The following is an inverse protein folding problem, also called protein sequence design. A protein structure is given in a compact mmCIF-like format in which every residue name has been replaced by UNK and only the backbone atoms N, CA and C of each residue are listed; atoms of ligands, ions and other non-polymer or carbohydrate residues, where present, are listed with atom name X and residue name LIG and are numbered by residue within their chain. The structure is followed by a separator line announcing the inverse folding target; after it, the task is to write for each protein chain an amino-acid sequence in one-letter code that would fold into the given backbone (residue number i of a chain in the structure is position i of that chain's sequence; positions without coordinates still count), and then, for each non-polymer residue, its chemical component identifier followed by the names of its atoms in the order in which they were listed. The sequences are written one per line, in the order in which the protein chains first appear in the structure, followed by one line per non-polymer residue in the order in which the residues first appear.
data_IF_653516143345
#
_entry.id   IF_653516143345
#
_cell.length_a   1.000
_cell.length_b   1.000
_cell.length_c   1.000
_cell.angle_alpha   90.00
_cell.angle_beta   90.00
_cell.angle_gamma   90.00
#
_symmetry.space_group_name_H-M   'P 1'
#
loop_
_entity.id
_entity.type
_entity.pdbx_description
1 polymer ?
#
# COMPACT_ATOMS: atom_id res chain seq x y z
N UNK A 1 -11.95 11.72 6.45
CA UNK A 1 -10.43 11.13 6.58
C UNK A 1 -9.59 10.97 5.88
N UNK A 2 -9.30 11.83 4.60
CA UNK A 2 -8.11 11.95 4.19
C UNK A 2 -6.88 12.72 4.29
N UNK A 3 -7.10 13.10 5.84
CA UNK A 3 -6.46 14.55 6.64
C UNK A 3 -6.08 14.11 7.72
N UNK A 4 -6.17 12.80 8.31
CA UNK A 4 -5.45 12.74 9.64
C UNK A 4 -4.26 12.87 9.25
N UNK A 5 -3.24 14.01 10.01
CA UNK A 5 -1.65 14.23 9.87
C UNK A 5 -1.19 13.08 10.77
N UNK A 6 -0.05 12.56 9.78
CA UNK A 6 0.66 10.91 10.13
C UNK A 6 1.19 11.29 11.87
N UNK A 7 1.60 12.91 12.44
CA UNK A 7 1.60 12.94 13.71
C UNK A 7 0.64 12.80 14.86
N UNK A 8 -0.48 13.11 14.45
CA UNK A 8 -1.80 12.31 14.91
C UNK A 8 -2.28 10.51 15.37
N UNK A 9 -1.87 10.37 14.38
CA UNK A 9 -1.47 8.86 14.10
C UNK A 9 -0.38 8.11 15.26
N UNK A 10 0.71 8.88 15.37
CA UNK A 10 1.81 8.22 16.24
C UNK A 10 1.26 8.46 17.50
N UNK A 11 0.60 9.95 17.96
CA UNK A 11 0.46 10.14 19.29
C UNK A 11 -0.61 9.39 19.54
N UNK A 12 -1.72 9.10 18.67
CA UNK A 12 -2.84 7.87 19.08
C UNK A 12 -2.29 6.52 19.43
N UNK A 13 -0.93 5.95 18.23
CA UNK A 13 -0.60 4.50 18.75
C UNK A 13 0.62 4.41 19.31
N UNK A 14 1.44 6.24 19.83
CA UNK A 14 2.38 5.76 20.63
C UNK A 14 2.03 5.26 22.14
N UNK A 15 1.29 4.81 22.41
CA UNK A 15 0.91 4.61 23.83
C UNK A 15 1.08 2.61 23.99
N UNK A 16 0.12 2.23 22.35
CA UNK A 16 0.02 1.24 22.62
C UNK A 16 1.80 0.33 21.84
N UNK A 17 2.21 1.41 20.77
CA UNK A 17 3.52 0.74 20.76
C UNK A 17 4.59 0.56 21.87
N UNK A 18 4.99 2.03 22.50
CA UNK A 18 5.36 1.76 24.01
C UNK A 18 4.87 0.60 24.93
N UNK A 19 3.69 0.13 25.08
CA UNK A 19 3.20 -0.97 25.76
C UNK A 19 3.80 -2.40 25.47
N UNK A 20 3.40 -2.63 23.77
CA UNK A 20 3.93 -3.87 22.86
C UNK A 20 5.85 -3.60 23.13
N UNK A 21 6.31 -2.77 23.20
CA UNK A 21 8.05 -2.60 23.17
C UNK A 21 7.99 -3.34 24.79
N UNK A 22 7.76 -3.31 25.65
CA UNK A 22 8.11 -3.20 26.63
C UNK A 22 9.06 -5.20 27.19
N UNK A 23 7.61 -5.56 26.46
CA UNK A 23 7.77 -7.45 26.96
C UNK A 23 8.28 -8.23 25.75
N UNK A 24 7.79 -7.92 24.67
CA UNK A 24 7.74 -9.56 23.37
C UNK A 24 8.07 -8.90 21.89
N UNK A 25 8.41 -7.15 21.54
CA UNK A 25 8.27 -6.86 20.14
C UNK A 25 9.76 -5.77 20.04
N UNK A 26 10.85 -6.68 20.48
CA UNK A 26 11.95 -5.53 20.52
C UNK A 26 11.85 -4.60 18.85
N UNK A 27 12.27 -3.77 18.99
CA UNK A 27 12.71 -2.61 17.82
C UNK A 27 12.51 -3.01 16.54
N UNK A 28 11.58 -4.46 15.98
CA UNK A 28 11.61 -5.00 14.68
C UNK A 28 10.55 -3.79 13.99
N UNK A 29 11.22 -3.66 12.84
CA UNK A 29 10.78 -2.59 11.92
C UNK A 29 9.36 -3.58 10.98
N UNK A 30 9.01 -4.52 10.99
CA UNK A 30 7.94 -5.17 10.87
C UNK A 30 6.79 -4.44 11.74
N UNK A 31 6.43 -4.35 12.87
CA UNK A 31 5.55 -3.58 13.53
C UNK A 31 5.26 -1.90 13.33
N UNK A 32 5.66 -1.66 12.40
CA UNK A 32 5.43 -0.88 11.30
C UNK A 32 4.53 -1.01 10.59
N UNK A 33 4.27 -2.34 9.92
CA UNK A 33 3.28 -2.51 8.95
C UNK A 33 1.47 -2.04 9.79
N UNK A 34 1.29 -2.38 11.05
CA UNK A 34 0.04 -2.01 11.41
C UNK A 34 -0.24 -0.12 11.40
N UNK A 35 1.17 0.50 11.95
CA UNK A 35 1.00 2.06 11.48
C UNK A 35 0.64 2.64 9.86
N UNK A 36 1.64 1.54 9.01
CA UNK A 36 1.27 1.78 7.96
C UNK A 36 -0.16 1.64 7.51
N UNK A 37 -0.65 0.18 7.71
CA UNK A 37 -1.94 0.06 7.24
C UNK A 37 -2.88 1.23 7.34
N UNK A 38 -2.92 1.47 8.88
CA UNK A 38 -3.84 3.10 8.98
C UNK A 38 -3.64 4.13 8.26
N UNK A 39 -2.14 4.55 7.99
CA UNK A 39 -1.41 5.34 6.82
C UNK A 39 -2.60 5.31 5.60
N UNK A 40 -1.86 3.93 5.21
CA UNK A 40 -2.51 3.72 3.14
C UNK A 40 -3.67 3.12 3.38
N UNK A 41 -4.20 2.97 4.48
CA UNK A 41 -5.94 2.84 4.20
C UNK A 41 -6.77 3.81 3.48
N UNK A 42 -7.01 5.16 3.57
CA UNK A 42 -7.00 5.97 3.25
C UNK A 42 -7.14 6.36 1.10
N UNK A 43 -6.20 5.77 0.95
CA UNK A 43 -5.81 6.14 -0.25
C UNK A 43 -6.44 5.23 -1.08
N UNK A 44 -6.07 3.27 -0.09
CA UNK A 44 -6.27 2.49 -0.56
C UNK A 44 -8.01 2.36 -0.93
N UNK A 45 -9.09 3.13 -0.03
CA UNK A 45 -10.06 2.77 0.07
C UNK A 45 -10.79 3.75 -1.34
N UNK A 46 -9.95 4.99 -1.23
CA UNK A 46 -10.82 5.47 -2.12
C UNK A 46 -10.26 5.36 -3.77
N UNK A 47 -8.81 4.44 -4.00
CA UNK A 47 -8.75 3.96 -5.44
C UNK A 47 -9.68 2.66 -5.78
N UNK A 48 -10.07 2.10 -4.43
CA UNK A 48 -10.99 0.88 -4.83
C UNK A 48 -12.41 1.63 -5.08
N UNK A 49 -13.10 2.34 -4.32
CA UNK A 49 -14.13 3.33 -4.41
C UNK A 49 -14.17 3.92 -5.32
N UNK A 50 -12.92 4.36 -6.43
CA UNK A 50 -13.61 4.98 -7.72
C UNK A 50 -13.77 3.27 -8.34
N UNK A 51 -12.67 2.38 -8.46
CA UNK A 51 -12.60 1.55 -9.27
C UNK A 51 -14.39 0.84 -8.96
N UNK A 52 -15.33 0.95 -7.91
CA UNK A 52 -16.14 0.34 -7.42
C UNK A 52 -17.44 0.79 -8.29
N UNK A 53 -16.99 2.25 -8.50
CA UNK A 53 -18.04 3.19 -9.34
C UNK A 53 -17.99 3.02 -10.51
N UNK A 54 -16.95 2.31 -11.33
CA UNK A 54 -16.29 2.42 -12.98
C UNK A 54 -17.27 1.36 -12.95
N UNK A 55 -17.84 0.45 -12.33
CA UNK A 55 -18.17 -1.28 -12.94
C UNK A 55 -19.74 -1.29 -12.35
N UNK A 56 -20.55 -1.55 -13.28
CA UNK A 56 -21.86 -1.82 -12.36
C UNK A 56 -22.40 -3.46 -11.84
N UNK A 57 -21.52 -3.04 -9.90
CA UNK A 57 -21.69 -4.12 -9.19
C UNK A 57 -23.55 -5.00 -9.05
N UNK A 58 -24.03 -4.29 -9.67
CA UNK A 58 -25.62 -4.41 -9.02
C UNK A 58 -26.14 -5.25 -10.00
N UNK A 59 -25.80 -5.08 -11.34
CA UNK A 59 -26.32 -5.91 -12.54
C UNK A 59 -25.27 -6.93 -12.60
N UNK A 60 -23.80 -6.98 -12.53
CA UNK A 60 -22.93 -8.03 -11.79
C UNK A 60 -23.44 -9.09 -11.07
N UNK A 61 -24.00 -8.33 -10.40
CA UNK A 61 -24.23 -9.40 -8.48
C UNK A 61 -25.66 -10.14 -9.05
N UNK A 62 -26.63 -9.78 -10.26
CA UNK A 62 -27.93 -10.36 -10.12
C UNK A 62 -27.44 -11.50 -11.36
N UNK A 63 -27.14 -10.74 -12.47
CA UNK A 63 -26.38 -12.04 -13.14
C UNK A 63 -25.87 -13.09 -13.02
N UNK A 64 -24.58 -13.03 -11.99
CA UNK A 64 -24.46 -13.86 -11.54
C UNK A 64 -24.93 -14.58 -10.86
N UNK A 65 -25.88 -14.31 -10.12
CA UNK A 65 -26.88 -15.31 -9.18
C UNK A 65 -27.96 -15.94 -10.17
N UNK A 66 -28.36 -15.19 -10.93
CA UNK A 66 -29.32 -15.72 -11.84
C UNK A 66 -28.70 -17.42 -12.44
N UNK A 67 -27.37 -17.32 -12.28
CA UNK A 67 -26.75 -18.59 -13.32
C UNK A 67 -26.08 -19.72 -11.67
N UNK A 68 -27.14 -18.89 -10.37
CA UNK A 68 -26.48 -19.79 -9.61
C UNK A 68 -25.59 -19.87 -8.64
N UNK A 69 -24.70 -18.62 -8.38
CA UNK A 69 -23.28 -18.75 -8.02
C UNK A 69 -23.72 -18.46 -6.66
N UNK A 70 -22.72 -18.86 -5.63
CA UNK A 70 -22.78 -18.24 -4.25
C UNK A 70 -22.29 -17.09 -4.08
N UNK A 71 -22.60 -16.10 -2.94
CA UNK A 71 -21.68 -15.25 -2.82
C UNK A 71 -20.39 -14.84 -2.94
N UNK A 72 -19.49 -15.78 -2.29
CA UNK A 72 -18.05 -16.15 -2.53
C UNK A 72 -17.82 -15.92 -3.99
N UNK A 73 -18.57 -17.18 -4.69
CA UNK A 73 -18.15 -16.97 -5.81
C UNK A 73 -18.61 -15.65 -6.75
N UNK A 74 -19.55 -15.19 -6.62
CA UNK A 74 -19.81 -13.79 -7.21
C UNK A 74 -18.72 -12.52 -6.88
N UNK A 75 -17.98 -13.03 -5.42
CA UNK A 75 -17.38 -11.73 -4.95
C UNK A 75 -15.77 -12.18 -5.87
N UNK A 76 -15.45 -13.34 -5.67
CA UNK A 76 -14.01 -13.86 -6.29
C UNK A 76 -13.85 -14.13 -7.91
N UNK A 77 -14.82 -14.37 -8.26
CA UNK A 77 -15.21 -14.59 -9.65
C UNK A 77 -15.50 -13.15 -11.07
N UNK A 78 -16.77 -12.58 -10.23
CA UNK A 78 -16.97 -11.73 -10.88
C UNK A 78 -16.87 -10.31 -10.23
N UNK A 79 -16.63 -10.15 -9.12
CA UNK A 79 -16.11 -8.17 -8.38
C UNK A 79 -14.73 -7.91 -9.01
N UNK A 80 -13.44 -9.40 -8.35
CA UNK A 80 -12.34 -8.55 -8.12
C UNK A 80 -12.09 -8.58 -9.40
N UNK A 81 -12.03 -9.80 -10.38
CA UNK A 81 -11.84 -9.55 -11.53
C UNK A 81 -11.50 -8.39 -12.36
N UNK A 82 -13.00 -7.87 -12.22
CA UNK A 82 -13.31 -6.28 -12.68
C UNK A 82 -12.63 -5.05 -11.89
N UNK A 83 -12.59 -5.55 -10.62
CA UNK A 83 -11.41 -3.97 -10.00
C UNK A 83 -9.97 -4.39 -9.99
N UNK A 84 -9.63 -5.46 -10.79
CA UNK A 84 -8.19 -5.87 -10.75
C UNK A 84 -7.53 -4.40 -11.10
N UNK A 85 -7.44 -3.98 -11.57
CA UNK A 85 -7.00 -2.18 -12.12
C UNK A 85 -7.07 -1.60 -11.54
N UNK A 86 -7.90 -1.41 -10.35
CA UNK A 86 -8.04 -0.81 -9.24
C UNK A 86 -7.32 -0.92 -7.87
N UNK A 87 -7.36 -2.50 -7.76
CA UNK A 87 -6.40 -2.82 -6.49
C UNK A 87 -4.71 -3.00 -7.06
N UNK A 88 -4.62 -3.10 -8.59
CA UNK A 88 -3.12 -2.46 -8.48
C UNK A 88 -2.86 -1.03 -8.28
N UNK A 89 -3.67 0.04 -8.74
CA UNK A 89 -3.48 1.36 -8.36
C UNK A 89 -3.57 1.52 -6.95
N UNK A 90 -4.42 0.83 -5.70
CA UNK A 90 -4.05 0.88 -4.67
C UNK A 90 -2.93 0.52 -3.88
N UNK A 91 -2.65 -0.76 -4.79
CA UNK A 91 -1.15 -1.15 -4.63
C UNK A 91 -0.28 -0.13 -4.60
N UNK A 92 -0.08 0.25 -5.79
CA UNK A 92 1.30 1.51 -6.29
C UNK A 92 1.15 2.63 -5.44
N UNK A 93 0.19 3.02 -5.06
CA UNK A 93 -0.22 4.34 -4.21
C UNK A 93 0.00 3.59 -2.56
N UNK A 94 0.04 2.18 -2.60
CA UNK A 94 0.20 2.21 -1.01
C UNK A 94 1.84 2.09 -1.23
N UNK A 95 2.69 1.46 -1.68
CA UNK A 95 4.26 1.08 -1.82
C UNK A 95 4.51 2.33 -1.99
N UNK A 96 4.08 3.36 -2.92
CA UNK A 96 4.67 4.50 -3.23
C UNK A 96 4.47 5.78 -1.61
N UNK A 97 3.72 5.52 -0.75
CA UNK A 97 3.24 6.36 0.44
C UNK A 97 4.23 5.94 1.72
N UNK A 98 4.46 3.97 1.34
CA UNK A 98 5.27 3.66 2.79
C UNK A 98 6.93 3.43 2.20
N UNK A 99 7.15 3.72 1.35
CA UNK A 99 8.54 4.34 0.71
C UNK A 99 8.88 5.59 0.84
N UNK A 100 7.89 6.49 1.03
CA UNK A 100 8.02 7.84 0.93
C UNK A 100 7.85 8.49 2.58
N UNK A 101 7.59 7.49 3.64
CA UNK A 101 7.39 7.48 5.35
C UNK A 101 8.80 7.44 5.63
N UNK A 102 8.61 8.93 6.56
CA UNK A 102 9.84 8.79 7.54
C UNK A 102 8.84 9.26 8.92
N UNK A 103 7.83 10.06 8.84
CA UNK A 103 7.80 10.60 10.07
C UNK A 103 7.04 9.28 11.18
N UNK A 104 6.15 8.31 10.47
CA UNK A 104 5.97 7.21 11.51
C UNK A 104 6.73 6.64 12.22
N UNK A 105 7.51 6.53 10.94
CA UNK A 105 9.19 5.91 11.74
C UNK A 105 9.59 6.26 12.42
N UNK A 106 10.06 7.45 12.33
CA UNK A 106 11.14 8.16 13.09
C UNK A 106 10.16 8.45 14.69
N UNK A 107 9.06 9.00 14.74
CA UNK A 107 8.72 9.32 15.78
C UNK A 107 8.19 8.20 16.82
N UNK A 108 7.84 7.21 15.95
CA UNK A 108 7.81 5.73 16.97
C UNK A 108 9.10 4.77 17.50
N UNK A 109 10.42 5.61 16.79
CA UNK A 109 11.18 5.12 17.38
C UNK A 109 11.93 4.11 16.56
N UNK A 110 11.34 3.79 15.13
CA UNK A 110 11.71 2.75 14.47
C UNK A 110 12.52 2.87 12.91
N UNK A 111 13.10 1.80 12.58
CA UNK A 111 13.96 1.85 11.56
C UNK A 111 13.06 1.91 10.62
N UNK A 112 13.12 2.49 9.19
CA UNK A 112 12.89 2.44 7.68
C UNK A 112 13.70 2.62 7.15
N UNK A 113 13.90 2.42 5.81
CA UNK A 113 14.84 3.30 4.71
C UNK A 113 14.62 4.90 5.09
N UNK A 114 13.53 5.95 5.06
CA UNK A 114 13.95 7.22 5.34
C UNK A 114 14.73 7.70 6.50
N UNK A 115 14.24 6.99 7.68
CA UNK A 115 14.78 7.12 8.75
C UNK A 115 16.53 6.51 8.65
N UNK A 116 16.98 5.44 7.92
CA UNK A 116 18.36 5.68 7.81
C UNK A 116 19.06 6.26 6.68
N UNK A 117 18.55 6.96 5.69
CA UNK A 117 19.27 8.13 4.93
C UNK A 117 18.73 9.18 6.02
N UNK A 118 18.34 9.39 6.26
CA UNK A 118 18.09 10.54 7.37
C UNK A 118 19.32 10.75 8.58
N UNK A 119 19.68 9.39 9.32
CA UNK A 119 20.54 9.14 9.95
C UNK A 119 21.99 9.41 8.96
N UNK A 120 22.01 8.66 8.58
CA UNK A 120 23.12 8.87 7.06
C UNK A 120 23.70 10.30 6.78
N UNK A 121 22.54 10.88 6.07
CA UNK A 121 22.43 12.45 6.47
C UNK A 121 23.71 13.07 7.74
N UNK A 122 22.97 13.06 8.81
CA UNK A 122 23.61 13.72 9.73
C UNK A 122 25.45 13.21 9.87
N UNK A 123 25.69 12.00 9.13
CA UNK A 123 26.91 11.88 9.48
C UNK A 123 27.89 12.19 8.38
N UNK A 124 27.44 12.25 7.23
CA UNK A 124 27.82 12.25 5.66
C UNK A 124 26.82 12.69 5.12
N UNK A 125 26.61 13.54 4.53
CA UNK A 125 26.05 14.59 3.49
C UNK A 125 26.01 13.77 2.27
N UNK A 126 27.23 13.52 1.75
CA UNK A 126 27.38 13.29 0.15
C UNK A 126 26.88 11.60 0.12
N UNK A 127 27.16 10.91 0.92
CA UNK A 127 26.86 9.42 1.14
C UNK A 127 25.08 9.59 1.14
N UNK A 128 24.89 10.60 2.36
CA UNK A 128 22.97 10.67 2.20
C UNK A 128 22.64 10.79 0.59
N UNK A 129 23.03 11.89 0.00
CA UNK A 129 22.47 12.36 -1.05
C UNK A 129 22.53 11.26 -1.93
N UNK A 130 24.19 10.73 -2.32
CA UNK A 130 24.00 9.21 -3.59
C UNK A 130 23.12 8.37 -3.19
N UNK A 131 22.79 7.92 -1.70
CA UNK A 131 21.62 7.24 -1.41
C UNK A 131 20.68 7.21 -1.75
N UNK A 132 20.23 8.39 -1.57
CA UNK A 132 18.69 9.29 -1.50
C UNK A 132 18.23 8.87 -2.93
N UNK A 133 18.89 9.29 -3.72
CA UNK A 133 19.51 9.29 -5.11
C UNK A 133 18.87 7.72 -5.95
N UNK A 134 19.64 6.79 -5.00
CA UNK A 134 19.45 5.46 -5.63
C UNK A 134 18.36 4.92 -4.77
N UNK A 135 18.04 4.89 -3.79
CA UNK A 135 16.72 4.93 -3.11
C UNK A 135 15.39 5.25 -3.97
N UNK A 136 15.50 6.82 -4.70
CA UNK A 136 14.73 7.30 -5.71
C UNK A 136 14.48 6.33 -6.82
N UNK A 137 15.50 6.45 -7.39
CA UNK A 137 15.46 5.58 -8.64
C UNK A 137 15.11 4.16 -8.73
N UNK A 138 15.59 3.46 -7.28
CA UNK A 138 15.16 1.98 -7.12
C UNK A 138 13.49 2.19 -7.08
N UNK A 139 12.42 3.30 -6.43
CA UNK A 139 11.70 3.32 -6.13
C UNK A 139 10.59 3.58 -7.49
N UNK A 140 11.07 4.55 -8.82
CA UNK A 140 10.98 4.93 -9.94
C UNK A 140 10.80 2.86 -10.56
N UNK A 141 12.12 2.59 -10.47
CA UNK A 141 12.34 1.16 -11.05
C UNK A 141 10.95 -0.09 -10.73
N UNK A 142 11.21 0.02 -9.81
CA UNK A 142 9.85 -1.10 -8.75
C UNK A 142 8.51 -0.61 -9.04
N UNK A 143 8.05 0.44 -9.09
CA UNK A 143 6.91 1.11 -9.47
C UNK A 143 6.62 0.91 -10.89
N UNK A 144 7.83 1.42 -12.13
CA UNK A 144 7.30 0.60 -13.68
C UNK A 144 7.57 -0.74 -14.04
N UNK A 145 8.56 -1.68 -13.17
CA UNK A 145 8.25 -2.93 -12.81
C UNK A 145 6.79 -3.49 -12.88
N UNK A 146 6.34 -2.86 -11.42
CA UNK A 146 4.99 -3.25 -11.29
C UNK A 146 3.71 -3.46 -12.43
N UNK A 147 4.04 -2.04 -12.83
CA UNK A 147 2.87 -1.08 -14.22
C UNK A 147 3.36 -2.17 -15.40
N UNK A 148 4.27 -2.32 -15.87
CA UNK A 148 4.70 -3.64 -16.72
C UNK A 148 3.89 -4.70 -16.36
N UNK A 149 4.49 -5.44 -15.20
CA UNK A 149 3.44 -6.78 -14.76
C UNK A 149 2.40 -6.98 -15.01
N UNK A 150 1.40 -5.69 -14.82
CA UNK A 150 0.13 -5.62 -15.05
C UNK A 150 -0.47 -5.43 -15.91
N UNK A 151 0.37 -5.11 -17.13
CA UNK A 151 0.07 -4.85 -18.67
C UNK A 151 0.38 -6.09 -19.10
N UNK A 152 1.37 -6.50 -18.76
CA UNK A 152 1.95 -7.98 -18.97
C UNK A 152 0.42 -9.10 -18.85
N UNK A 153 0.08 -9.50 -17.30
CA UNK A 153 -1.33 -10.03 -17.09
C UNK A 153 -2.29 -10.05 -17.61
N UNK A 154 -2.53 -8.12 -17.70
CA UNK A 154 -3.68 -7.94 -18.29
C UNK A 154 -4.02 -8.63 -20.14
N UNK A 155 -3.17 -8.31 -20.56
CA UNK A 155 -2.88 -8.75 -22.25
C UNK A 155 -2.83 -10.49 -22.12
N UNK A 156 -2.08 -10.74 -21.56
CA UNK A 156 -2.38 -12.49 -21.03
C UNK A 156 -3.85 -13.29 -20.81
N UNK A 157 -4.93 -12.21 -20.41
CA UNK A 157 -6.07 -12.57 -19.95
C UNK A 157 -7.09 -12.36 -20.90
N UNK A 158 -6.94 -11.07 -21.71
CA UNK A 158 -7.02 -11.14 -23.06
C UNK A 158 -7.12 -12.18 -24.47
N UNK A 159 -5.98 -12.52 -23.73
CA UNK A 159 -5.57 -13.61 -25.65
C UNK A 159 -6.31 -15.02 -24.81
N UNK A 160 -6.30 -14.89 -23.80
CA UNK A 160 -7.17 -16.64 -23.45
C UNK A 160 -8.58 -16.34 -23.02
N UNK A 161 -9.41 -15.34 -23.57
CA UNK A 161 -10.69 -14.92 -23.60
C UNK A 161 -11.39 -14.84 -25.45
N UNK A 162 -10.27 -15.36 -26.61
CA UNK A 162 -10.47 -14.80 -27.76
C UNK A 162 -10.26 -16.32 -28.26
#
# INVERSE_FOLDING_TARGET
PLTIPAIVLVVGLGPIYRWLSADVLNTNPIWLCFAYVILVMPFAFRALAVGLNSIDVKTLCEASRSLGASWPKVFFKAIIPNLWQSILSASFISIAVVLGEYTVASLLGRMNLQVALYQLGQSNSQISTAMSLLALLFGVILLVALDLISDALRKSKESNES
#
